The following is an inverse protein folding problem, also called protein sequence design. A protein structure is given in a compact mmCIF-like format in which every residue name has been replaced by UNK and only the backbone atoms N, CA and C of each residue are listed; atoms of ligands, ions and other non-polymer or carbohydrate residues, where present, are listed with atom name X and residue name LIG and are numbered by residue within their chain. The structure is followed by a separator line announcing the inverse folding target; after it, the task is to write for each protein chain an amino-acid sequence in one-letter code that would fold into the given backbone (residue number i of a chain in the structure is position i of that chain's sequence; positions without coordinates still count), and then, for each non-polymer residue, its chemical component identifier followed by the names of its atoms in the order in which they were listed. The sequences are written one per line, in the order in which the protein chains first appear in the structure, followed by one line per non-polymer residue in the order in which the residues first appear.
data_IF_231457735200
#
_entry.id   IF_231457735200
#
_cell.length_a   1.000
_cell.length_b   1.000
_cell.length_c   1.000
_cell.angle_alpha   90.00
_cell.angle_beta   90.00
_cell.angle_gamma   90.00
#
_symmetry.space_group_name_H-M   'P 1'
#
loop_
_entity.id
_entity.type
_entity.pdbx_description
1 polymer ?
#
# COMPACT_ATOMS: atom_id res chain seq x y z
N UNK A 1 2.96 -34.64 51.77
CA UNK A 1 3.32 -34.80 49.73
C UNK A 1 1.94 -34.83 48.97
N UNK A 2 0.88 -33.62 49.23
CA UNK A 2 -0.04 -32.71 48.17
C UNK A 2 0.45 -31.86 47.38
N UNK A 3 1.30 -31.01 47.54
CA UNK A 3 1.77 -29.97 47.10
C UNK A 3 2.25 -30.02 45.45
N UNK A 4 2.87 -31.10 45.48
CA UNK A 4 3.29 -31.42 43.76
C UNK A 4 2.32 -31.61 43.20
N UNK A 5 1.34 -32.66 43.26
CA UNK A 5 0.13 -32.66 42.98
C UNK A 5 -0.58 -31.27 42.08
N UNK A 6 -1.17 -30.52 43.01
CA UNK A 6 -1.96 -29.20 42.64
C UNK A 6 -0.91 -28.10 41.48
N UNK A 7 0.72 -28.10 41.59
CA UNK A 7 1.66 -27.37 41.25
C UNK A 7 1.70 -28.28 39.99
N UNK A 8 1.34 -29.34 39.60
CA UNK A 8 1.62 -29.89 38.36
C UNK A 8 0.76 -29.69 37.48
N UNK A 9 -1.00 -29.66 37.84
CA UNK A 9 -2.03 -29.64 37.40
C UNK A 9 -2.08 -27.79 36.73
N UNK A 10 -1.88 -27.16 38.05
CA UNK A 10 -1.72 -25.59 37.39
C UNK A 10 -0.68 -25.59 36.45
N UNK A 11 0.10 -26.05 36.15
CA UNK A 11 1.03 -26.20 34.69
C UNK A 11 0.77 -26.61 33.67
N UNK A 12 0.33 -27.71 33.92
CA UNK A 12 -0.67 -28.52 32.93
C UNK A 12 -1.48 -28.08 32.03
N UNK A 13 -2.17 -27.14 32.96
CA UNK A 13 -3.84 -26.18 32.34
C UNK A 13 -3.34 -24.80 32.02
N UNK A 14 -1.93 -24.28 32.66
CA UNK A 14 -1.45 -22.92 31.53
C UNK A 14 -0.74 -23.52 30.45
N UNK A 15 0.11 -24.70 30.24
CA UNK A 15 0.60 -25.32 29.16
C UNK A 15 -0.51 -25.06 28.14
N UNK A 16 -1.61 -25.87 28.27
CA UNK A 16 -3.08 -26.25 27.71
C UNK A 16 -3.59 -24.65 27.01
N UNK A 17 -3.49 -23.87 28.05
CA UNK A 17 -3.80 -22.35 27.38
C UNK A 17 -2.72 -21.76 26.70
N UNK A 18 -1.67 -21.99 26.81
CA UNK A 18 -0.75 -21.42 26.27
C UNK A 18 -0.95 -22.40 24.79
N UNK A 19 -1.00 -23.43 24.53
CA UNK A 19 -0.72 -23.68 23.15
C UNK A 19 -2.05 -23.71 22.06
N UNK A 20 -3.17 -23.47 23.09
CA UNK A 20 -4.39 -22.29 22.67
C UNK A 20 -4.28 -21.19 21.73
N UNK A 21 -3.78 -20.61 22.82
CA UNK A 21 -3.59 -19.22 22.29
C UNK A 21 -2.39 -19.34 20.98
N UNK A 22 -1.18 -20.06 21.22
CA UNK A 22 -0.48 -20.16 20.04
C UNK A 22 -1.22 -20.12 18.57
N UNK A 23 -2.06 -21.49 18.96
CA UNK A 23 -3.04 -21.86 17.62
C UNK A 23 -3.42 -20.33 17.12
N UNK A 24 -4.56 -19.77 18.29
CA UNK A 24 -5.48 -18.89 17.93
C UNK A 24 -4.77 -17.67 16.77
N UNK A 25 -3.40 -17.39 17.16
CA UNK A 25 -2.48 -16.53 17.08
C UNK A 25 -2.19 -17.04 15.49
N UNK A 26 -1.62 -18.53 15.46
CA UNK A 26 -1.01 -18.80 13.95
C UNK A 26 -2.91 -19.02 13.31
N UNK A 27 -3.85 -19.13 13.23
CA UNK A 27 -5.11 -19.21 13.07
C UNK A 27 -5.05 -17.60 12.14
N UNK A 28 -5.35 -16.71 12.98
CA UNK A 28 -5.43 -15.34 12.39
C UNK A 28 -3.51 -14.24 11.81
N UNK A 29 -2.93 -15.13 12.08
CA UNK A 29 -1.72 -14.39 11.25
C UNK A 29 -1.94 -14.16 9.63
N UNK A 30 -2.13 -14.73 9.21
CA UNK A 30 -3.06 -14.49 7.23
C UNK A 30 -3.70 -13.43 7.39
N UNK A 31 -4.76 -13.10 8.23
CA UNK A 31 -5.74 -12.29 8.38
C UNK A 31 -5.17 -11.08 8.49
N UNK A 32 -3.91 -11.16 9.79
CA UNK A 32 -3.49 -9.79 9.97
C UNK A 32 -2.66 -9.01 9.25
N UNK A 33 -1.92 -10.35 8.88
CA UNK A 33 -0.91 -9.56 7.72
C UNK A 33 -1.65 -9.09 6.43
N UNK A 34 -2.59 -9.93 5.80
CA UNK A 34 -3.51 -9.17 4.36
C UNK A 34 -4.36 -8.05 4.99
N UNK A 35 -4.57 -7.87 6.55
CA UNK A 35 -5.05 -6.67 6.57
C UNK A 35 -3.84 -5.76 6.62
N UNK A 36 -3.18 -6.13 6.80
CA UNK A 36 -1.83 -5.11 6.89
C UNK A 36 -1.21 -4.99 5.73
N UNK A 37 -1.09 -4.98 4.97
CA UNK A 37 -0.93 -5.16 3.21
C UNK A 37 -2.20 -4.18 2.76
N UNK A 38 -2.99 -4.61 2.90
CA UNK A 38 -4.48 -3.65 2.30
C UNK A 38 -3.82 -1.86 3.39
N UNK A 39 -4.11 -1.94 4.11
CA UNK A 39 -3.80 -0.50 4.71
C UNK A 39 -2.65 0.08 4.82
N UNK A 40 -1.36 -0.89 4.47
CA UNK A 40 -0.11 -0.18 3.97
C UNK A 40 -0.58 0.03 2.48
N UNK A 41 -0.66 -0.18 1.84
CA UNK A 41 -1.29 -0.23 0.55
C UNK A 41 -2.41 1.43 0.39
N UNK A 42 -3.23 1.44 1.34
CA UNK A 42 -3.78 2.40 1.12
C UNK A 42 -2.92 3.41 2.06
N UNK A 43 -2.71 3.63 3.08
CA UNK A 43 -1.92 4.94 3.66
C UNK A 43 -0.48 5.62 2.58
N UNK A 44 0.19 4.33 1.76
CA UNK A 44 1.08 4.74 0.91
C UNK A 44 0.07 5.35 -0.38
N UNK A 45 -0.85 5.46 -0.83
CA UNK A 45 -1.86 6.11 -2.02
C UNK A 45 -1.62 6.97 -1.38
N UNK A 46 -2.82 6.90 0.06
CA UNK A 46 -2.98 8.78 0.13
C UNK A 46 -1.97 9.87 0.78
N UNK A 47 -0.61 9.08 0.67
CA UNK A 47 0.34 10.21 0.87
C UNK A 47 0.82 10.45 -0.11
N UNK A 48 1.00 9.77 -1.12
CA UNK A 48 1.39 9.96 -2.83
C UNK A 48 0.29 11.34 -3.23
N UNK A 49 -1.20 10.63 -3.48
CA UNK A 49 -1.75 11.77 -3.54
C UNK A 49 -1.84 13.13 -3.14
N UNK A 50 -1.78 12.75 -1.59
CA UNK A 50 -1.82 14.41 -1.35
C UNK A 50 0.00 15.29 -1.05
N UNK A 51 0.58 14.17 -1.06
CA UNK A 51 2.17 15.30 -1.04
C UNK A 51 2.97 14.79 -2.04
N UNK A 52 2.86 13.86 -2.85
CA UNK A 52 3.06 13.46 -4.05
C UNK A 52 4.58 12.45 -3.87
N UNK A 53 5.24 12.26 -4.63
CA UNK A 53 6.39 11.34 -4.56
C UNK A 53 7.29 12.51 -3.91
N UNK A 54 8.18 11.93 -2.57
CA UNK A 54 8.85 12.47 -2.06
C UNK A 54 10.58 12.99 -3.06
N UNK A 55 10.74 14.01 -3.03
CA UNK A 55 11.68 14.98 -3.87
C UNK A 55 11.22 14.41 -5.57
N UNK A 56 9.94 15.06 -5.88
CA UNK A 56 10.12 14.16 -7.29
C UNK A 56 8.66 15.57 -8.08
N UNK A 57 9.35 16.23 -9.11
CA UNK A 57 8.30 16.96 -9.54
C UNK A 57 8.26 16.58 -10.75
N UNK A 58 7.26 17.37 -11.69
CA UNK A 58 7.16 16.93 -13.02
C UNK A 58 8.18 17.26 -13.87
N UNK A 59 8.63 16.85 -15.03
CA UNK A 59 9.55 17.52 -15.72
C UNK A 59 8.87 19.22 -16.24
N UNK A 60 10.30 20.15 -16.19
CA UNK A 60 9.70 21.26 -16.63
C UNK A 60 10.28 21.62 -18.20
N UNK A 61 10.80 20.61 -18.88
CA UNK A 61 11.06 20.45 -20.41
C UNK A 61 10.09 20.85 -21.18
N UNK A 62 9.90 21.39 -21.63
CA UNK A 62 8.78 22.08 -22.86
C UNK A 62 8.85 20.74 -24.37
N UNK A 63 7.51 20.23 -24.47
CA UNK A 63 7.46 19.38 -25.71
C UNK A 63 6.20 19.88 -26.84
N UNK A 64 6.36 19.72 -27.73
CA UNK A 64 5.24 20.14 -28.84
C UNK A 64 4.18 19.21 -28.12
N UNK A 65 3.16 20.05 -27.98
CA UNK A 65 1.94 19.66 -27.58
C UNK A 65 1.04 18.55 -28.65
N UNK A 66 1.21 18.50 -29.40
CA UNK A 66 1.33 17.36 -30.19
C UNK A 66 0.87 15.86 -29.52
N UNK A 67 2.54 16.04 -29.16
CA UNK A 67 2.67 14.66 -28.09
C UNK A 67 1.35 14.66 -27.08
N UNK A 68 0.67 15.61 -26.88
CA UNK A 68 -0.30 14.59 -25.55
C UNK A 68 -1.83 15.06 -26.42
N UNK A 69 -1.76 14.80 -27.80
CA UNK A 69 -2.88 14.87 -27.89
C UNK A 69 -4.36 13.31 -27.75
N UNK A 70 -3.69 12.13 -27.90
CA UNK A 70 -3.86 10.71 -26.86
C UNK A 70 -4.08 10.95 -25.44
N UNK A 71 -3.72 12.37 -24.72
CA UNK A 71 -3.72 12.01 -23.36
C UNK A 71 -4.51 12.94 -22.64
N UNK A 72 -5.41 13.71 -23.53
CA UNK A 72 -6.91 14.40 -22.32
C UNK A 72 -7.90 13.56 -22.33
N UNK A 73 -7.95 13.78 -20.34
CA UNK A 73 -8.98 13.63 -20.10
C UNK A 73 -10.51 14.20 -20.19
N UNK A 74 -10.41 15.51 -20.34
CA UNK A 74 -11.60 16.34 -20.30
C UNK A 74 -11.36 17.79 -21.41
N UNK A 75 -12.17 18.79 -21.48
CA UNK A 75 -12.05 19.32 -22.23
C UNK A 75 -11.17 20.63 -21.80
N UNK A 76 -10.79 20.78 -20.64
CA UNK A 76 -9.79 21.44 -20.24
C UNK A 76 -7.82 21.41 -20.82
N UNK A 77 -7.94 20.15 -20.70
CA UNK A 77 -6.45 19.14 -21.71
C UNK A 77 -6.93 19.27 -22.92
N UNK A 78 -8.21 19.27 -23.29
CA UNK A 78 -8.22 19.70 -25.19
C UNK A 78 -8.07 20.85 -25.51
N UNK A 79 -8.23 22.21 -24.79
CA UNK A 79 -8.04 23.49 -24.99
C UNK A 79 -6.98 23.92 -24.61
N UNK A 80 -6.34 23.09 -23.86
CA UNK A 80 -4.39 23.56 -23.46
C UNK A 80 -3.91 23.17 -24.47
N UNK A 81 -4.14 21.93 -25.34
CA UNK A 81 -3.18 21.36 -26.39
C UNK A 81 -3.66 22.83 -27.76
N UNK A 82 -4.70 23.14 -27.75
CA UNK A 82 -5.34 24.10 -29.20
C UNK A 82 -4.69 24.84 -28.21
N UNK A 83 -4.75 25.90 -27.69
CA UNK A 83 -3.85 27.01 -27.35
C UNK A 83 -2.31 27.15 -27.69
N UNK A 84 -1.73 26.25 -27.38
CA UNK A 84 -0.17 25.72 -26.71
C UNK A 84 0.41 25.43 -27.92
N UNK A 85 1.33 25.76 -28.45
CA UNK A 85 2.06 24.74 -28.99
C UNK A 85 3.13 23.58 -29.14
N UNK A 86 3.67 24.63 -27.12
CA UNK A 86 4.38 23.73 -26.88
C UNK A 86 3.97 23.55 -25.16
N UNK A 87 4.14 22.73 -24.28
CA UNK A 87 3.75 22.23 -23.11
C UNK A 87 4.91 21.62 -22.35
N UNK A 88 4.12 21.47 -20.96
CA UNK A 88 4.84 20.36 -19.98
C UNK A 88 4.02 19.55 -19.37
N UNK A 89 4.23 18.48 -19.28
CA UNK A 89 3.26 17.33 -18.67
C UNK A 89 2.64 17.88 -17.17
N UNK A 90 3.32 18.24 -16.65
CA UNK A 90 2.46 18.89 -15.53
C UNK A 90 1.19 19.94 -15.02
N UNK A 91 1.90 20.71 -16.67
CA UNK A 91 0.62 22.23 -17.17
C UNK A 91 -0.28 21.52 -17.92
N UNK A 92 -0.24 20.20 -18.08
CA UNK A 92 -1.10 19.95 -19.22
C UNK A 92 -2.23 19.34 -17.79
N UNK A 93 -1.75 18.07 -17.04
CA UNK A 93 -2.44 18.28 -15.45
C UNK A 93 -2.93 18.80 -15.37
N UNK A 94 -2.65 20.01 -14.72
CA UNK A 94 -3.06 21.53 -14.07
C UNK A 94 -4.31 21.89 -15.22
N UNK A 95 -4.35 21.62 -16.42
CA UNK A 95 -5.53 22.19 -17.50
C UNK A 95 -6.54 21.31 -17.51
N UNK A 96 -6.18 19.87 -16.83
CA UNK A 96 -7.07 19.25 -16.34
C UNK A 96 -7.86 18.87 -14.95
N UNK A 97 -7.59 19.62 -14.01
CA UNK A 97 -7.65 19.78 -12.34
C UNK A 97 -7.09 18.85 -11.88
N UNK A 98 -5.92 18.14 -12.26
CA UNK A 98 -5.12 17.56 -11.31
C UNK A 98 -4.16 18.31 -11.37
N UNK A 99 -3.31 17.64 -9.86
CA UNK A 99 -1.91 18.07 -9.51
C UNK A 99 -0.58 18.06 -10.49
N UNK A 100 -0.40 19.16 -10.38
CA UNK A 100 0.34 19.40 -11.67
C UNK A 100 2.04 19.92 -10.83
N UNK A 101 1.92 20.19 -9.67
CA UNK A 101 3.14 20.89 -9.37
C UNK A 101 3.98 19.32 -8.28
N UNK A 102 3.15 18.30 -8.12
CA UNK A 102 3.73 17.07 -7.86
C UNK A 102 3.36 15.88 -8.08
N UNK A 103 4.75 14.50 -8.33
CA UNK A 103 3.65 13.54 -8.91
C UNK A 103 3.57 12.73 -7.85
N UNK A 104 1.98 12.56 -8.33
CA UNK A 104 1.35 11.71 -7.83
C UNK A 104 0.62 10.30 -8.05
N UNK A 105 1.33 10.01 -9.50
CA UNK A 105 1.21 8.66 -10.62
C UNK A 105 -0.24 8.27 -10.59
N UNK A 106 -1.56 9.26 -10.02
CA UNK A 106 -2.79 8.90 -10.26
C UNK A 106 -3.32 10.07 -11.26
N UNK A 107 -2.85 9.61 -12.79
CA UNK A 107 -3.09 10.43 -13.89
C UNK A 107 -4.66 9.97 -14.60
N UNK A 108 -4.81 8.72 -14.53
CA UNK A 108 -6.49 8.02 -14.89
C UNK A 108 -6.54 6.81 -13.62
N UNK A 109 -5.88 7.09 -12.72
CA UNK A 109 -6.11 6.01 -11.13
C UNK A 109 -6.04 4.96 -11.70
N UNK A 110 -5.53 4.39 -12.94
CA UNK A 110 -5.47 2.79 -13.53
C UNK A 110 -4.90 1.85 -12.33
N UNK A 111 -3.48 2.15 -12.53
CA UNK A 111 -2.08 1.72 -11.64
C UNK A 111 -3.09 1.35 -9.87
N UNK A 112 -3.48 2.42 -9.64
CA UNK A 112 -3.68 2.33 -8.13
C UNK A 112 -5.22 1.31 -7.83
N UNK A 113 -5.92 1.32 -8.67
CA UNK A 113 -7.08 0.79 -9.32
C UNK A 113 -6.67 -0.82 -9.32
N UNK A 114 -5.91 -1.30 -9.93
CA UNK A 114 -5.31 -2.77 -10.25
C UNK A 114 -4.46 -3.13 -8.64
N UNK A 115 -4.09 -2.26 -7.60
CA UNK A 115 -3.10 -3.29 -7.00
C UNK A 115 -4.26 -3.51 -6.02
N UNK A 116 -4.26 -5.13 -5.46
CA UNK A 116 -5.18 -5.70 -4.99
C UNK A 116 -3.80 -6.36 -3.40
N UNK A 117 -4.20 -5.98 -1.92
CA UNK A 117 -3.59 -6.85 -1.65
C UNK A 117 -3.73 -8.69 -1.48
N UNK A 118 -3.04 -9.53 -1.27
CA UNK A 118 -3.00 -11.13 -1.84
C UNK A 118 -2.23 -12.07 -0.36
N UNK A 119 -2.58 -12.20 0.10
CA UNK A 119 -2.15 -13.63 0.74
C UNK A 119 -0.99 -14.42 0.31
N UNK A 120 0.37 -14.47 0.54
CA UNK A 120 1.15 -14.99 0.34
C UNK A 120 2.04 -16.43 0.30
N UNK A 121 1.80 -16.65 1.61
CA UNK A 121 2.02 -17.79 2.46
C UNK A 121 2.74 -17.75 3.87
N UNK A 122 3.28 -18.82 4.26
CA UNK A 122 3.82 -18.50 5.77
C UNK A 122 5.00 -19.44 5.84
N UNK A 123 6.47 -18.50 6.26
CA UNK A 123 7.35 -19.64 6.52
C UNK A 123 7.55 -19.47 8.28
N UNK A 124 7.83 -20.57 9.04
CA UNK A 124 7.39 -21.08 10.27
C UNK A 124 6.77 -20.24 11.05
N UNK A 125 7.06 -18.96 11.76
CA UNK A 125 6.19 -17.97 12.54
C UNK A 125 5.89 -16.81 11.50
N UNK A 126 6.63 -16.39 10.68
CA UNK A 126 6.27 -15.44 9.95
C UNK A 126 5.04 -15.70 8.65
N UNK A 127 4.44 -14.69 8.62
CA UNK A 127 3.02 -14.93 7.79
C UNK A 127 3.46 -13.55 6.79
N UNK A 128 3.28 -13.50 5.39
CA UNK A 128 3.31 -12.48 4.53
C UNK A 128 1.88 -12.30 3.88
N UNK A 129 2.05 -11.16 3.51
CA UNK A 129 0.73 -10.47 2.30
C UNK A 129 1.86 -10.08 1.26
N UNK A 130 1.31 -9.87 0.32
CA UNK A 130 1.60 -9.44 -1.15
C UNK A 130 0.91 -7.91 -1.43
N UNK A 131 0.91 -7.14 -2.20
CA UNK A 131 0.81 -6.26 -2.87
C UNK A 131 1.07 -6.23 -4.76
N UNK A 132 -0.26 -6.65 -5.04
CA UNK A 132 -0.25 -7.28 -6.09
C UNK A 132 -1.32 -6.64 -7.21
N UNK A 133 -0.38 -6.25 -8.90
CA UNK A 133 -1.89 -6.02 -9.78
C UNK A 133 -2.67 -7.06 -10.20
N UNK A 134 -4.33 -6.46 -9.99
CA UNK A 134 -5.25 -7.75 -10.60
C UNK A 134 -5.12 -8.29 -11.97
N UNK A 135 -4.03 -7.21 -12.57
CA UNK A 135 -4.09 -7.58 -14.16
C UNK A 135 -2.96 -6.93 -14.89
N UNK A 136 -2.74 -7.28 -16.66
CA UNK A 136 -1.11 -7.14 -16.82
C UNK A 136 -1.12 -5.47 -17.15
N UNK A 137 -1.98 -4.82 -17.31
CA UNK A 137 -1.94 -3.20 -17.40
C UNK A 137 -1.49 -2.46 -16.18
N UNK A 138 -2.00 -3.21 -15.11
CA UNK A 138 -1.38 -2.54 -13.94
C UNK A 138 -0.36 -2.90 -13.66
N UNK A 139 -0.13 -4.05 -13.43
CA UNK A 139 1.32 -4.20 -13.41
C UNK A 139 2.11 -3.68 -14.42
N UNK A 140 2.27 -3.57 -15.80
CA UNK A 140 2.95 -2.83 -16.43
C UNK A 140 3.05 -1.61 -16.24
N UNK A 141 2.28 -0.80 -15.21
CA UNK A 141 2.33 0.56 -14.80
C UNK A 141 3.03 0.81 -13.68
N UNK A 142 3.07 -0.34 -12.65
CA UNK A 142 3.70 -0.22 -11.59
C UNK A 142 5.47 -0.48 -11.90
N UNK A 143 5.55 -1.35 -13.00
CA UNK A 143 6.94 -1.45 -13.35
C UNK A 143 7.66 -0.78 -13.89
N UNK A 144 6.90 0.80 -14.78
CA UNK A 144 7.20 1.61 -15.58
C UNK A 144 7.40 2.84 -14.17
N UNK A 145 6.35 2.99 -13.13
CA UNK A 145 6.78 3.90 -12.57
C UNK A 145 8.20 3.50 -10.90
N UNK A 146 8.30 1.62 -11.14
CA UNK A 146 9.41 1.57 -10.33
C UNK A 146 10.56 1.98 -11.00
N UNK A 147 10.67 1.84 -11.95
CA UNK A 147 11.47 2.02 -12.88
C UNK A 147 11.84 3.07 -12.98
N UNK A 148 11.26 4.10 -12.64
CA UNK A 148 11.65 5.81 -12.62
C UNK A 148 11.21 6.28 -11.68
N UNK A 149 10.91 5.63 -10.49
CA UNK A 149 10.73 6.81 -9.22
C UNK A 149 11.07 5.89 -7.82
N UNK A 150 11.78 4.14 -8.25
CA UNK A 150 12.63 3.31 -7.21
C UNK A 150 10.74 2.81 -6.65
N UNK A 151 11.29 2.41 -4.96
CA UNK A 151 10.01 1.52 -4.79
C UNK A 151 9.01 2.76 -4.22
N UNK A 152 8.25 2.98 -4.80
CA UNK A 152 7.47 4.10 -3.88
C UNK A 152 6.02 3.79 -3.35
N UNK A 153 6.22 1.96 -3.37
CA UNK A 153 5.16 1.32 -2.24
C UNK A 153 5.38 0.86 -1.32
N UNK A 154 6.93 1.29 -0.85
CA UNK A 154 7.44 1.29 0.21
C UNK A 154 6.57 1.94 1.87
N UNK A 155 6.10 1.64 2.53
CA UNK A 155 5.69 2.67 3.67
C UNK A 155 6.86 3.36 4.35
N UNK A 156 6.61 4.43 4.48
CA UNK A 156 7.50 5.68 5.50
C UNK A 156 7.15 5.16 6.67
N UNK A 157 8.87 5.08 7.84
CA UNK A 157 8.83 5.24 9.17
C UNK A 157 7.06 5.29 10.24
N UNK A 158 6.62 6.37 9.70
CA UNK A 158 5.21 6.54 10.12
C UNK A 158 4.17 5.75 9.74
N UNK A 159 4.24 5.40 9.02
CA UNK A 159 3.61 4.42 8.37
C UNK A 159 3.59 3.28 8.49
N UNK A 160 4.68 3.04 8.87
CA UNK A 160 5.20 1.89 9.47
C UNK A 160 4.76 1.35 11.07
N UNK A 161 5.09 2.29 11.16
CA UNK A 161 4.86 2.74 12.97
C UNK A 161 3.19 2.14 13.12
N UNK A 162 2.18 2.88 12.52
CA UNK A 162 0.89 3.04 12.68
C UNK A 162 0.29 1.77 11.93
N UNK A 163 1.15 0.78 10.95
CA UNK A 163 0.96 -0.64 10.55
C UNK A 163 1.32 -1.35 11.66
N UNK A 164 2.48 -0.95 12.37
CA UNK A 164 2.73 -2.40 13.90
C UNK A 164 1.90 -2.07 14.77
N UNK A 165 1.32 -0.68 15.11
CA UNK A 165 0.32 -0.60 16.10
C UNK A 165 -1.12 -1.23 15.97
N UNK A 166 -1.31 -1.00 14.53
CA UNK A 166 -2.90 -1.79 14.49
C UNK A 166 -2.60 -3.19 14.61
N UNK A 167 -1.08 -3.76 14.20
CA UNK A 167 -0.99 -5.37 14.28
C UNK A 167 -1.16 -5.71 15.83
N UNK A 168 -0.40 -5.04 16.74
CA UNK A 168 -0.22 -5.22 18.24
C UNK A 168 -1.93 -5.41 18.74
N UNK A 169 -2.42 -4.19 18.43
CA UNK A 169 -3.98 -4.25 19.13
C UNK A 169 -4.93 -5.56 18.86
N UNK A 170 -4.55 -6.06 17.31
CA UNK A 170 -5.22 -7.26 16.62
C UNK A 170 -4.30 -8.21 17.22
N UNK A 171 -3.65 -8.70 18.01
CA UNK A 171 -2.63 -9.77 18.37
C UNK A 171 -2.90 -9.80 20.03
N UNK A 172 -3.00 -8.80 20.33
CA UNK A 172 -3.94 -8.46 21.89
C UNK A 172 -5.26 -8.65 22.57
N UNK A 173 -6.01 -8.27 21.62
CA UNK A 173 -7.40 -8.63 21.37
C UNK A 173 -7.60 -10.44 21.39
N UNK A 174 -6.48 -11.09 20.59
CA UNK A 174 -6.37 -12.52 20.79
C UNK A 174 -5.97 -12.99 22.16
N UNK A 175 -5.08 -12.51 22.54
CA UNK A 175 -4.20 -12.92 23.69
C UNK A 175 -5.16 -12.42 24.73
N UNK A 176 -5.94 -11.98 24.89
CA UNK A 176 -7.11 -11.22 25.78
C UNK A 176 -8.56 -11.93 25.70
N UNK A 177 -8.53 -12.86 24.60
CA UNK A 177 -10.04 -13.21 24.47
C UNK A 177 -10.40 -14.23 25.26
N UNK A 178 -11.52 -14.30 26.03
CA UNK A 178 -11.42 -15.39 26.64
C UNK A 178 -11.33 -17.28 26.14
#
# INVERSE_FOLDING_TARGET
MAPHRAARQVMETLAARIARKKQELQAAAPRIALAMATAGLSLVRLRIERDGLPGKSYSTLTVPTFLFYNRTLNAGGRAYIKQNKRGTWGALRGAQGLPSDRVTLGYTNRMWNSLTATGSGATGTVFTARVVSTDREGADRVRYNRARYGDFLQPNAAETKRLGLSAEREITRILQSP
#
